data_IF_255021765022
#
_entry.id   IF_255021765022
#
_cell.length_a   1.000
_cell.length_b   1.000
_cell.length_c   1.000
_cell.angle_alpha   90.00
_cell.angle_beta   90.00
_cell.angle_gamma   90.00
#
_symmetry.space_group_name_H-M   'P 1'
#
loop_
_entity.id
_entity.type
_entity.pdbx_description
1 polymer ?
#
# COMPACT_ATOMS: atom_id res chain seq x y z
N UNK A 1 41.20 -21.91 -19.48
CA UNK A 1 41.28 -20.22 -18.77
C UNK A 1 39.38 -20.16 -18.70
N UNK A 2 38.27 -20.15 -18.66
CA UNK A 2 36.70 -20.60 -18.53
C UNK A 2 36.77 -18.75 -18.13
N UNK A 3 36.09 -18.08 -19.45
CA UNK A 3 35.73 -16.54 -19.68
C UNK A 3 34.08 -16.79 -18.33
N UNK A 4 34.52 -15.89 -17.86
CA UNK A 4 32.67 -15.76 -16.99
C UNK A 4 31.76 -15.54 -17.88
N UNK A 5 30.71 -16.61 -17.66
CA UNK A 5 29.49 -16.87 -18.40
C UNK A 5 28.60 -15.18 -18.05
N UNK A 6 28.80 -13.94 -18.64
CA UNK A 6 27.82 -12.87 -19.36
C UNK A 6 26.38 -13.32 -19.06
N UNK A 7 25.95 -13.58 -17.58
CA UNK A 7 24.55 -13.29 -17.38
C UNK A 7 24.04 -12.44 -18.42
N UNK A 8 22.84 -12.96 -18.85
CA UNK A 8 22.15 -11.73 -19.71
C UNK A 8 21.13 -11.87 -18.79
N UNK A 9 21.29 -10.13 -18.47
CA UNK A 9 20.27 -9.41 -17.75
C UNK A 9 19.25 -9.43 -18.89
N UNK A 10 18.42 -10.11 -18.29
CA UNK A 10 16.99 -10.31 -19.09
C UNK A 10 16.12 -8.79 -18.70
N UNK A 11 16.39 -7.95 -18.94
CA UNK A 11 15.60 -6.35 -19.04
C UNK A 11 14.32 -6.62 -19.13
N UNK A 12 13.20 -7.65 -18.42
CA UNK A 12 11.67 -7.51 -18.55
C UNK A 12 10.94 -5.99 -19.07
N UNK A 13 10.37 -5.68 -19.76
CA UNK A 13 9.60 -4.50 -20.31
C UNK A 13 9.42 -3.83 -18.97
N UNK A 14 8.64 -4.99 -18.44
CA UNK A 14 8.14 -4.13 -17.41
C UNK A 14 9.20 -3.63 -15.91
N UNK A 15 9.95 -3.96 -16.17
CA UNK A 15 11.15 -3.54 -15.26
C UNK A 15 11.55 -1.85 -15.32
N UNK A 16 11.24 -1.80 -16.74
CA UNK A 16 11.41 -0.48 -16.90
C UNK A 16 10.11 0.95 -16.98
N UNK A 17 9.19 -0.10 -16.72
CA UNK A 17 7.91 0.82 -16.34
C UNK A 17 8.16 1.97 -15.74
N UNK A 18 7.94 3.19 -16.11
CA UNK A 18 8.35 4.13 -14.80
C UNK A 18 6.68 4.19 -13.75
N UNK A 19 5.94 3.80 -13.93
CA UNK A 19 4.61 3.72 -12.90
C UNK A 19 5.39 3.20 -11.95
N UNK A 20 5.97 1.66 -12.45
CA UNK A 20 6.70 0.85 -11.21
C UNK A 20 7.43 1.24 -10.47
N UNK A 21 9.15 2.22 -10.87
CA UNK A 21 9.86 2.85 -10.70
C UNK A 21 9.89 3.68 -9.59
N UNK A 22 7.76 4.40 -10.08
CA UNK A 22 7.58 5.68 -9.08
C UNK A 22 6.84 5.34 -7.66
N UNK A 23 6.66 3.67 -7.62
CA UNK A 23 6.02 3.40 -6.74
C UNK A 23 6.95 3.32 -5.27
N UNK A 24 6.57 3.24 -3.83
CA UNK A 24 7.04 3.44 -2.54
C UNK A 24 7.94 1.85 -2.99
N UNK A 25 8.75 2.18 -2.28
CA UNK A 25 10.36 0.96 -2.21
C UNK A 25 9.40 -0.21 -1.48
N UNK A 26 8.48 0.11 -0.39
CA UNK A 26 7.81 -1.02 0.03
C UNK A 26 6.52 -2.02 -0.60
N UNK A 27 5.98 -0.78 -1.92
CA UNK A 27 4.59 -1.62 -2.59
C UNK A 27 5.84 -1.94 -3.82
N UNK A 28 7.17 -1.57 -4.27
CA UNK A 28 7.45 -1.95 -5.57
C UNK A 28 8.41 -3.08 -5.01
N UNK A 29 8.59 -3.62 -3.85
CA UNK A 29 9.45 -4.91 -3.28
C UNK A 29 8.60 -5.87 -3.20
N UNK A 30 6.80 -5.72 -2.82
CA UNK A 30 5.74 -6.63 -2.55
C UNK A 30 5.28 -6.83 -4.33
N UNK A 31 5.15 -5.87 -4.59
CA UNK A 31 4.55 -5.97 -6.32
C UNK A 31 4.97 -6.74 -7.22
N UNK A 32 6.11 -6.30 -7.38
CA UNK A 32 7.53 -6.98 -8.73
C UNK A 32 6.93 -8.24 -8.84
N UNK A 33 6.97 -9.14 -8.00
CA UNK A 33 7.12 -10.40 -7.80
C UNK A 33 5.65 -10.69 -8.96
N UNK A 34 4.62 -10.54 -8.65
CA UNK A 34 3.02 -10.62 -9.23
C UNK A 34 3.06 -9.51 -10.40
N UNK A 35 3.93 -8.33 -10.48
CA UNK A 35 3.79 -7.92 -11.97
C UNK A 35 4.36 -8.29 -13.02
N UNK A 36 5.54 -9.01 -12.40
CA UNK A 36 6.59 -9.93 -13.38
C UNK A 36 5.85 -11.30 -13.97
N UNK A 37 4.99 -11.67 -13.48
CA UNK A 37 4.49 -13.23 -13.25
C UNK A 37 2.72 -12.73 -14.15
N UNK A 38 2.62 -11.46 -14.26
CA UNK A 38 1.90 -11.11 -14.65
C UNK A 38 0.18 -11.47 -13.62
N UNK A 39 0.72 -11.41 -12.61
CA UNK A 39 -0.41 -11.73 -11.62
C UNK A 39 -1.10 -10.55 -10.89
N UNK A 40 -1.43 -9.25 -11.73
CA UNK A 40 -1.87 -8.05 -11.27
C UNK A 40 -2.94 -7.85 -9.99
N UNK A 41 -3.86 -8.26 -9.90
CA UNK A 41 -4.85 -8.29 -8.84
C UNK A 41 -3.98 -9.34 -7.66
N UNK A 42 -3.13 -10.06 -7.78
CA UNK A 42 -2.39 -10.18 -6.31
C UNK A 42 -1.13 -9.61 -5.92
N UNK A 43 -0.60 -8.35 -6.58
CA UNK A 43 0.31 -7.27 -6.66
C UNK A 43 -0.50 -6.82 -6.03
N UNK A 44 -1.71 -5.78 -6.23
CA UNK A 44 -2.72 -5.15 -5.57
C UNK A 44 -2.67 -6.17 -4.10
N UNK A 45 -3.32 -6.51 -4.07
CA UNK A 45 -3.67 -7.24 -2.97
C UNK A 45 -2.77 -7.38 -1.49
N UNK A 46 -1.99 -8.04 -1.89
CA UNK A 46 -0.68 -7.81 -1.14
C UNK A 46 0.43 -6.96 -0.67
N UNK A 47 0.05 -5.92 -1.77
CA UNK A 47 0.55 -4.26 -1.35
C UNK A 47 -0.74 -3.82 -0.16
N UNK A 48 -1.93 -3.86 -0.83
CA UNK A 48 -2.85 -3.28 0.57
C UNK A 48 -2.43 -3.73 1.49
N UNK A 49 -2.25 -5.38 1.75
CA UNK A 49 -2.50 -5.68 3.09
C UNK A 49 -0.88 -5.79 3.57
N UNK A 50 0.48 -5.13 2.86
CA UNK A 50 1.55 -4.77 3.26
C UNK A 50 1.07 -3.36 4.36
N UNK A 51 0.70 -2.79 3.70
CA UNK A 51 -0.26 -1.21 4.23
C UNK A 51 -0.76 -1.45 5.34
N UNK A 52 -1.57 -2.69 5.71
CA UNK A 52 -2.48 -2.98 6.57
C UNK A 52 -1.55 -3.71 7.34
N UNK A 53 -0.45 -4.36 7.60
CA UNK A 53 1.00 -4.94 8.96
C UNK A 53 1.65 -3.93 8.92
N UNK A 54 1.99 -2.67 8.11
CA UNK A 54 2.98 -1.53 8.20
C UNK A 54 2.18 -0.52 9.63
N UNK A 55 0.59 -0.31 10.05
CA UNK A 55 -0.26 0.14 10.66
C UNK A 55 -0.09 -0.76 11.92
N UNK A 56 -0.39 -1.84 11.63
CA UNK A 56 0.09 -2.82 12.77
C UNK A 56 1.34 -2.84 13.62
N UNK A 57 1.85 -2.85 12.63
CA UNK A 57 3.35 -3.39 13.13
C UNK A 57 4.09 -1.43 13.81
N UNK A 58 3.15 -0.64 13.33
CA UNK A 58 3.24 0.91 14.09
C UNK A 58 2.74 1.51 15.34
N UNK A 59 1.60 0.44 15.50
CA UNK A 59 0.53 0.46 16.58
C UNK A 59 0.72 -0.65 17.69
N UNK A 60 0.76 -1.80 17.46
CA UNK A 60 0.99 -2.70 18.21
C UNK A 60 0.02 -2.81 18.14
N UNK A 61 -0.91 -2.82 17.26
CA UNK A 61 -2.56 -2.92 18.21
C UNK A 61 -2.93 -4.49 17.43
N UNK A 62 -3.93 -5.38 17.99
CA UNK A 62 -4.00 -6.14 17.32
C UNK A 62 -5.20 -6.24 16.02
N UNK A 63 -5.98 -5.44 16.78
CA UNK A 63 -7.69 -5.13 15.40
C UNK A 63 -7.53 -5.10 13.91
N UNK A 64 -7.62 -5.44 13.21
CA UNK A 64 -7.72 -5.91 12.10
C UNK A 64 -8.83 -4.75 10.92
N UNK A 65 -7.90 -5.00 9.49
CA UNK A 65 -9.37 -4.57 8.51
C UNK A 65 -9.74 -3.21 8.55
N UNK A 66 -11.03 -2.52 8.50
CA UNK A 66 -11.60 -1.58 8.68
C UNK A 66 -11.59 -0.87 9.63
N UNK A 67 -11.76 -1.44 10.95
CA UNK A 67 -11.87 -1.44 12.52
C UNK A 67 -10.40 -0.97 13.11
N UNK A 68 -9.11 -1.46 12.11
CA UNK A 68 -7.89 -1.01 12.58
C UNK A 68 -7.66 0.37 11.94
N UNK A 69 -8.14 0.67 10.95
CA UNK A 69 -8.11 1.89 10.52
C UNK A 69 -8.79 3.16 11.23
N UNK A 70 -10.05 2.44 11.20
CA UNK A 70 -10.81 4.05 11.72
C UNK A 70 -10.30 4.19 13.64
N UNK A 71 -9.51 2.83 14.27
CA UNK A 71 -9.09 3.52 15.63
C UNK A 71 -8.08 4.23 15.47
N UNK A 72 -6.93 3.56 14.35
CA UNK A 72 -5.43 4.19 14.12
C UNK A 72 -5.95 5.64 14.05
N UNK A 73 -6.53 5.90 12.63
CA UNK A 73 -6.87 7.09 12.19
C UNK A 73 -8.14 7.74 12.82
N UNK A 74 -8.67 8.29 14.02
CA UNK A 74 -10.06 8.03 14.30
C UNK A 74 -9.50 9.86 14.78
N UNK A 75 -10.56 10.93 14.44
CA UNK A 75 -10.44 12.05 14.09
C UNK A 75 -10.68 12.50 15.71
N UNK A 76 -11.17 11.64 16.47
CA UNK A 76 -11.45 11.91 18.13
C UNK A 76 -9.97 11.71 18.83
N UNK A 77 -9.33 10.58 18.84
CA UNK A 77 -8.18 9.84 19.26
C UNK A 77 -7.41 8.95 18.49
N UNK A 78 -6.89 9.94 17.89
CA UNK A 78 -5.85 9.10 16.79
C UNK A 78 -4.48 8.39 17.55
N UNK A 79 -4.33 7.26 16.97
CA UNK A 79 -3.29 6.38 17.71
C UNK A 79 -1.72 6.99 16.68
N UNK A 80 -2.31 7.42 15.66
CA UNK A 80 -0.96 7.71 14.44
C UNK A 80 -2.04 9.30 13.87
N UNK A 81 -1.03 10.28 13.63
CA UNK A 81 -1.57 11.50 12.83
C UNK A 81 -0.82 11.34 11.68
N UNK A 82 -1.57 11.74 10.77
CA UNK A 82 -1.14 11.97 9.30
C UNK A 82 -0.35 13.37 8.98
N UNK A 83 -1.43 14.31 9.44
CA UNK A 83 -1.15 15.80 9.50
C UNK A 83 -1.04 16.52 10.55
N UNK A 84 -0.64 16.60 11.09
CA UNK A 84 -0.26 17.17 12.74
C UNK A 84 -1.56 17.27 13.40
N UNK A 85 -2.80 17.08 13.27
CA UNK A 85 -3.87 16.99 14.07
C UNK A 85 -4.03 18.56 14.94
N UNK A 86 -3.09 19.92 14.98
CA UNK A 86 -3.47 20.92 15.29
C UNK A 86 -4.62 21.86 15.37
N UNK A 87 -4.87 21.58 14.08
CA UNK A 87 -5.79 22.41 13.51
C UNK A 87 -7.13 22.21 13.36
N UNK A 88 -8.30 22.83 12.86
CA UNK A 88 -9.05 22.29 12.39
C UNK A 88 -8.99 21.45 10.72
N UNK A 89 -8.23 22.55 10.22
CA UNK A 89 -8.12 21.81 8.72
C UNK A 89 -7.09 21.00 8.49
N UNK A 90 -5.95 20.97 9.58
CA UNK A 90 -5.43 19.24 9.39
C UNK A 90 -6.58 18.45 10.39
N UNK A 91 -7.38 18.37 11.47
CA UNK A 91 -8.19 17.64 11.46
C UNK A 91 -8.92 17.11 10.18
N UNK A 92 -9.57 17.67 9.46
CA UNK A 92 -10.22 17.34 8.49
C UNK A 92 -9.44 16.66 7.05
N UNK A 93 -8.35 16.99 7.22
CA UNK A 93 -7.31 16.09 6.52
C UNK A 93 -7.35 14.92 6.59
N UNK A 94 -6.80 14.97 7.68
CA UNK A 94 -6.61 13.49 8.84
C UNK A 94 -7.89 12.50 8.77
N UNK A 95 -9.67 13.09 8.61
CA UNK A 95 -10.59 12.27 8.53
C UNK A 95 -10.28 12.02 7.11
N UNK A 96 -10.31 12.80 5.85
CA UNK A 96 -9.77 12.35 4.76
C UNK A 96 -9.23 11.03 4.63
N UNK A 97 -8.15 11.33 4.73
CA UNK A 97 -7.20 10.55 4.31
C UNK A 97 -7.45 9.25 5.15
N UNK A 98 -8.12 9.28 6.35
CA UNK A 98 -8.69 7.93 7.28
C UNK A 98 -9.26 7.22 6.04
N UNK A 99 -10.40 7.70 5.55
CA UNK A 99 -11.03 7.05 4.28
C UNK A 99 -10.54 6.23 3.12
N UNK A 100 -9.48 7.07 2.94
CA UNK A 100 -8.57 6.13 1.56
C UNK A 100 -8.03 5.31 2.37
N UNK A 101 -7.23 5.11 3.59
CA UNK A 101 -7.54 3.21 4.22
C UNK A 101 -8.78 2.60 4.09
N UNK A 102 -9.17 3.11 4.93
CA UNK A 102 -10.60 2.56 5.12
C UNK A 102 -11.29 1.85 3.62
N UNK A 103 -11.36 3.18 2.51
CA UNK A 103 -11.90 2.54 1.52
C UNK A 103 -10.80 1.61 0.74
N UNK A 104 -9.53 1.27 0.85
CA UNK A 104 -8.47 0.22 0.39
C UNK A 104 -8.18 -0.80 0.93
N UNK A 105 -8.74 -0.70 2.19
CA UNK A 105 -8.99 -2.20 3.04
C UNK A 105 -10.38 -2.68 3.03
N UNK A 106 -11.33 -1.83 2.43
CA UNK A 106 -12.72 -2.54 2.28
C UNK A 106 -12.96 -2.83 0.99
N UNK A 107 -12.31 -2.39 -0.52
CA UNK A 107 -12.59 -2.41 -1.27
C UNK A 107 -11.29 -3.94 -2.42
N UNK A 108 -10.48 -3.85 -1.47
CA UNK A 108 -9.82 -4.37 -2.44
C UNK A 108 -9.01 -5.38 -1.24
N UNK A 109 -8.67 -5.53 -0.03
CA UNK A 109 -8.07 -6.40 0.45
C UNK A 109 -9.02 -7.35 1.00
N UNK A 110 -10.46 -6.60 1.81
CA UNK A 110 -11.79 -7.37 2.26
C UNK A 110 -12.21 -8.65 1.12
N UNK A 111 -12.83 -8.07 -0.06
CA UNK A 111 -13.01 -9.21 -0.97
C UNK A 111 -12.24 -10.13 -1.27
N UNK A 112 -10.69 -9.84 -1.67
CA UNK A 112 -10.09 -11.22 -1.96
C UNK A 112 -9.40 -11.88 -0.56
N UNK A 113 -9.52 -11.49 0.23
CA UNK A 113 -9.38 -12.78 1.58
C UNK A 113 -10.60 -13.76 1.35
N UNK A 114 -11.27 -13.81 0.49
CA UNK A 114 -12.85 -14.79 0.74
C UNK A 114 -12.70 -15.38 -0.59
N UNK A 115 -12.19 -14.24 -1.60
CA UNK A 115 -12.60 -14.36 -3.45
C UNK A 115 -11.40 -14.61 -3.85
N UNK A 116 -11.18 -15.49 -4.86
CA UNK A 116 -9.69 -14.70 -5.85
C UNK A 116 -9.99 -13.66 -6.55
N UNK A 117 -9.13 -13.02 -6.68
CA UNK A 117 -8.83 -11.89 -7.70
C UNK A 117 -9.21 -12.12 -8.84
N UNK A 118 -10.25 -11.67 -9.67
CA UNK A 118 -10.09 -12.43 -11.28
C UNK A 118 -9.41 -11.39 -11.85
N UNK A 119 -9.49 -11.48 -13.23
CA UNK A 119 -8.12 -10.68 -14.05
C UNK A 119 -8.34 -9.86 -13.98
N UNK A 120 -7.28 -8.36 -13.47
CA UNK A 120 -7.67 -7.04 -13.58
C UNK A 120 -6.55 -6.53 -14.42
N UNK A 121 -7.60 -6.02 -15.07
CA UNK A 121 -6.14 -4.68 -16.00
C UNK A 121 -5.08 -4.30 -15.40
N UNK A 122 -4.13 -4.39 -16.25
CA UNK A 122 -2.73 -3.58 -16.12
C UNK A 122 -2.59 -2.19 -15.53
N UNK A 123 -3.53 -1.06 -16.70
CA UNK A 123 -3.42 0.10 -16.24
C UNK A 123 -4.27 -0.10 -14.79
N UNK A 124 -5.86 -0.24 -14.64
CA UNK A 124 -6.03 -0.58 -13.39
C UNK A 124 -4.88 -0.95 -12.14
N UNK A 125 -4.50 -2.29 -12.30
CA UNK A 125 -3.48 -2.20 -11.21
C UNK A 125 -2.55 -1.07 -11.04
N UNK A 126 -1.99 -0.79 -11.80
CA UNK A 126 -1.09 0.26 -10.93
C UNK A 126 -1.52 1.66 -11.28
N UNK A 127 -2.78 1.74 -11.14
CA UNK A 127 -3.55 2.92 -10.05
C UNK A 127 -3.91 2.52 -8.87
N UNK A 128 -4.06 1.56 -8.87
CA UNK A 128 -4.41 0.78 -7.39
C UNK A 128 -3.16 0.37 -6.56
N UNK A 129 -1.85 0.16 -7.40
CA UNK A 129 -0.67 0.31 -6.75
C UNK A 129 -0.20 1.17 -6.11
N UNK A 130 -0.50 2.61 -6.87
CA UNK A 130 -0.38 4.06 -6.83
C UNK A 130 -0.99 4.48 -5.54
N UNK A 131 -1.97 3.79 -5.18
CA UNK A 131 -3.18 4.32 -4.37
C UNK A 131 -2.43 4.04 -3.28
N UNK A 132 -1.89 2.13 -2.65
CA UNK A 132 -1.16 1.49 -1.80
C UNK A 132 0.13 2.47 -1.86
N UNK A 133 1.18 2.98 -2.74
CA UNK A 133 2.38 3.61 -2.51
C UNK A 133 1.54 5.14 -1.52
N UNK A 134 0.76 5.51 -2.15
CA UNK A 134 0.27 6.77 -1.57
C UNK A 134 0.14 6.57 -0.09
N UNK A 135 -0.88 5.59 0.30
CA UNK A 135 -1.03 5.38 2.01
C UNK A 135 0.46 4.70 2.59
N UNK A 136 1.06 4.32 1.88
CA UNK A 136 2.52 4.11 2.74
C UNK A 136 3.83 5.21 2.75
N UNK A 137 3.56 6.21 1.53
CA UNK A 137 4.19 7.66 1.99
C UNK A 137 3.63 8.23 2.69
N UNK A 138 2.36 8.26 2.94
CA UNK A 138 1.56 9.14 4.37
C UNK A 138 2.39 8.29 5.72
N UNK A 139 1.91 6.81 5.99
CA UNK A 139 2.66 6.43 7.11
C UNK A 139 4.12 6.78 7.01
N UNK A 140 4.86 7.21 6.20
CA UNK A 140 6.32 7.52 6.23
C UNK A 140 6.41 8.63 6.98
N UNK A 141 5.60 10.08 7.12
CA UNK A 141 5.58 11.19 7.36
C UNK A 141 4.36 10.90 9.06
N UNK A 142 3.81 10.03 9.07
CA UNK A 142 3.00 9.68 10.31
C UNK A 142 3.53 9.53 11.08
N UNK A 143 3.28 9.82 12.54
CA UNK A 143 3.89 10.31 14.28
C UNK A 143 2.55 10.22 15.06
N UNK A 144 3.00 9.58 16.38
CA UNK A 144 2.46 9.52 17.36
C UNK A 144 1.33 10.74 17.77
N UNK A 145 0.50 10.94 18.83
CA UNK A 145 -0.32 12.38 18.70
C UNK A 145 0.25 13.27 19.32
N UNK A 146 0.50 14.61 19.41
CA UNK A 146 1.00 15.15 20.32
C UNK A 146 0.60 15.35 21.58
#
# INVERSE_FOLDING_TARGET
>A
MGEPATGTRVSSPVLRDARLAALHPDVLAVATPYVLSQHYGSAVFESVKAVVNRVKSMTGLDSDGVALMNQVFSAQNPRLVLSGARTTTQRNVQAGYREFFVGAVQAIRNPSAHEPMGVMEVNEAFELLGLASLLMRLLDGAAPPP
#
